data_IF_728109568114
#
_entry.id   IF_728109568114
#
_cell.length_a   1.000
_cell.length_b   1.000
_cell.length_c   1.000
_cell.angle_alpha   90.00
_cell.angle_beta   90.00
_cell.angle_gamma   90.00
#
_symmetry.space_group_name_H-M   'P 1'
#
loop_
_entity.id
_entity.type
_entity.pdbx_description
1 polymer ?
#
# COMPACT_ATOMS: atom_id res chain seq x y z
N UNK A 1 16.04 -23.22 -11.88
CA UNK A 1 15.66 -24.49 -10.53
C UNK A 1 16.23 -23.77 -9.33
N UNK A 2 14.88 -24.04 -8.96
CA UNK A 2 15.17 -22.74 -7.28
C UNK A 2 16.07 -23.60 -6.56
N UNK A 3 16.34 -24.91 -6.32
CA UNK A 3 17.12 -25.87 -5.43
C UNK A 3 18.08 -25.29 -4.67
N UNK A 4 18.76 -24.06 -5.97
CA UNK A 4 20.19 -23.87 -5.49
C UNK A 4 20.14 -22.12 -4.92
N UNK A 5 19.38 -21.57 -4.74
CA UNK A 5 19.11 -20.31 -4.45
C UNK A 5 19.97 -20.05 -2.41
N UNK A 6 20.64 -19.25 -2.98
CA UNK A 6 21.51 -18.57 -1.25
C UNK A 6 20.22 -17.62 -0.61
N UNK A 7 21.05 -18.10 1.07
CA UNK A 7 20.39 -17.76 1.63
C UNK A 7 19.82 -16.25 1.80
N UNK A 8 20.48 -15.24 1.03
CA UNK A 8 20.17 -14.01 0.84
C UNK A 8 19.71 -13.58 -0.52
N UNK A 9 19.44 -14.18 -1.15
CA UNK A 9 18.61 -13.87 -2.88
C UNK A 9 17.38 -13.27 -2.70
N UNK A 10 17.09 -12.72 -3.76
CA UNK A 10 15.85 -12.21 -3.38
C UNK A 10 14.74 -13.16 -3.87
N UNK A 11 13.03 -12.52 -2.43
CA UNK A 11 12.63 -13.66 -3.20
C UNK A 11 11.31 -12.99 -4.18
N UNK A 12 10.28 -13.85 -4.55
CA UNK A 12 9.50 -13.30 -5.77
C UNK A 12 9.05 -11.74 -5.20
N UNK A 13 8.45 -11.20 -4.55
CA UNK A 13 8.05 -10.12 -3.68
C UNK A 13 9.25 -9.02 -4.26
N UNK A 14 10.30 -9.26 -4.31
CA UNK A 14 11.38 -8.03 -4.76
C UNK A 14 11.42 -8.13 -6.39
N UNK A 15 11.41 -9.00 -7.06
CA UNK A 15 11.69 -9.28 -8.32
C UNK A 15 10.76 -8.46 -9.16
N UNK A 16 9.20 -8.96 -8.57
CA UNK A 16 7.84 -7.88 -8.70
C UNK A 16 8.07 -6.63 -8.21
N UNK A 17 8.34 -6.11 -7.19
CA UNK A 17 8.24 -4.71 -6.91
C UNK A 17 10.00 -4.16 -8.07
N UNK A 18 10.91 -5.01 -8.39
CA UNK A 18 11.93 -4.59 -9.40
C UNK A 18 10.99 -3.83 -11.04
N UNK A 19 10.22 -4.78 -11.20
CA UNK A 19 9.41 -5.08 -12.21
C UNK A 19 8.68 -3.96 -12.37
N UNK A 20 8.13 -3.44 -11.09
CA UNK A 20 7.21 -2.47 -10.98
C UNK A 20 8.65 -0.95 -11.12
N UNK A 21 9.66 -1.15 -10.77
CA UNK A 21 10.67 0.41 -10.69
C UNK A 21 10.55 -0.03 -12.37
N UNK A 22 10.56 -0.93 -13.12
CA UNK A 22 11.38 -0.72 -14.45
C UNK A 22 10.10 -0.32 -15.73
N UNK A 23 8.91 -0.40 -14.91
CA UNK A 23 7.71 0.04 -15.81
C UNK A 23 7.61 1.85 -15.27
N UNK A 24 8.59 1.97 -13.85
CA UNK A 24 8.25 3.38 -13.93
C UNK A 24 9.48 3.93 -14.53
N UNK A 25 10.19 3.08 -14.88
CA UNK A 25 11.24 3.92 -16.10
C UNK A 25 11.20 4.47 -16.84
N UNK A 26 9.66 3.27 -17.75
CA UNK A 26 9.11 3.76 -19.09
C UNK A 26 8.23 5.04 -19.01
N UNK A 27 7.37 5.06 -17.80
CA UNK A 27 6.54 6.36 -17.72
C UNK A 27 7.38 7.40 -17.24
N UNK A 28 8.60 7.66 -17.00
CA UNK A 28 9.53 9.03 -16.98
C UNK A 28 9.89 9.45 -18.48
N UNK A 29 9.74 7.99 -19.42
CA UNK A 29 10.15 9.03 -20.71
C UNK A 29 8.79 9.29 -21.51
N UNK A 30 7.60 8.59 -20.90
CA UNK A 30 6.06 8.67 -21.88
C UNK A 30 5.48 10.37 -21.27
N UNK A 31 5.58 11.51 -22.52
CA UNK A 31 4.96 12.83 -22.04
C UNK A 31 3.38 12.97 -21.39
N UNK A 32 2.69 11.97 -22.06
CA UNK A 32 1.37 12.17 -21.44
C UNK A 32 0.87 11.77 -19.94
N UNK A 33 2.05 11.08 -19.42
CA UNK A 33 1.71 10.91 -17.78
C UNK A 33 2.47 11.69 -17.20
N UNK A 34 2.39 12.00 -15.88
CA UNK A 34 2.99 12.81 -14.79
C UNK A 34 3.12 11.84 -13.79
N UNK A 35 4.67 11.63 -14.31
CA UNK A 35 5.68 10.37 -13.64
C UNK A 35 5.53 11.08 -11.89
N UNK A 36 5.41 12.12 -11.14
CA UNK A 36 4.92 12.78 -10.31
C UNK A 36 3.95 12.23 -9.14
N UNK A 37 3.15 11.66 -10.22
CA UNK A 37 1.93 11.31 -9.80
C UNK A 37 1.35 9.82 -9.99
N UNK A 38 2.29 9.05 -9.85
CA UNK A 38 2.36 7.40 -10.01
C UNK A 38 2.03 6.60 -8.86
N UNK A 39 1.15 5.92 -8.87
CA UNK A 39 0.80 5.07 -7.39
C UNK A 39 1.02 3.84 -7.69
N UNK A 40 1.31 2.77 -6.93
CA UNK A 40 1.54 1.17 -7.00
C UNK A 40 0.62 1.20 -6.02
N UNK A 41 -0.53 -0.13 -6.60
CA UNK A 41 -1.03 -0.80 -6.34
C UNK A 41 -1.14 -2.23 -5.80
N UNK A 42 -1.65 -2.94 -4.86
CA UNK A 42 -1.93 -4.47 -5.59
C UNK A 42 -2.42 -5.09 -3.68
N UNK A 43 -3.03 -5.57 -4.38
CA UNK A 43 -4.09 -6.57 -3.21
C UNK A 43 -3.44 -7.64 -2.92
N UNK A 44 -3.51 -8.05 -1.99
CA UNK A 44 -2.53 -9.87 -1.22
C UNK A 44 -1.66 -9.65 -1.21
N UNK A 45 -0.94 -10.73 -1.66
CA UNK A 45 0.39 -10.90 -2.48
C UNK A 45 1.30 -9.61 -3.33
N UNK A 46 0.08 -9.48 -4.35
CA UNK A 46 0.59 -7.81 -5.06
C UNK A 46 0.50 -6.70 -3.84
N UNK A 47 -0.34 -6.72 -2.59
CA UNK A 47 -0.27 -5.18 -1.69
C UNK A 47 1.27 -5.75 -1.23
N UNK A 48 1.68 -7.20 -0.56
CA UNK A 48 3.40 -7.24 -0.19
C UNK A 48 4.17 -6.44 -1.37
N UNK A 49 3.88 -6.90 -2.43
CA UNK A 49 4.87 -6.42 -3.75
C UNK A 49 4.59 -4.84 -4.20
N UNK A 50 3.59 -4.24 -3.63
CA UNK A 50 3.47 -2.62 -3.76
C UNK A 50 4.18 -2.49 -2.16
N UNK A 51 4.40 -2.35 -1.38
CA UNK A 51 5.36 -2.15 -0.19
C UNK A 51 6.06 -2.18 -0.10
N UNK A 52 6.87 -3.03 -1.03
CA UNK A 52 8.45 -3.45 -1.64
C UNK A 52 8.79 -2.25 -2.56
N UNK A 53 7.94 -2.05 -3.28
CA UNK A 53 8.22 -1.48 -4.85
C UNK A 53 8.12 0.24 -4.10
N UNK A 54 6.84 0.59 -3.08
CA UNK A 54 7.32 1.88 -2.38
C UNK A 54 8.32 2.18 -1.17
N UNK A 55 8.81 1.39 -0.78
CA UNK A 55 9.50 1.38 0.07
C UNK A 55 11.27 1.41 -0.90
N UNK A 56 11.31 0.84 -1.50
CA UNK A 56 12.58 0.65 -2.86
C UNK A 56 12.59 1.67 -3.79
N UNK A 57 11.87 2.00 -3.97
CA UNK A 57 11.66 3.05 -5.46
C UNK A 57 10.75 4.48 -4.94
N UNK A 58 11.41 5.58 -4.38
CA UNK A 58 10.76 6.35 -4.10
C UNK A 58 10.05 7.39 -5.30
N UNK A 59 9.96 7.16 -6.23
CA UNK A 59 9.75 7.31 -7.56
C UNK A 59 7.99 7.64 -7.38
N UNK A 60 7.60 6.43 -6.82
CA UNK A 60 6.38 6.19 -6.55
C UNK A 60 5.61 7.28 -5.60
N UNK A 61 4.84 8.80 -5.82
CA UNK A 61 4.32 9.27 -5.23
C UNK A 61 3.34 9.02 -3.94
N UNK A 62 2.64 7.45 -4.33
CA UNK A 62 1.85 6.89 -3.37
C UNK A 62 2.20 5.17 -3.39
N UNK A 63 1.95 4.84 -2.62
CA UNK A 63 1.62 3.35 -1.84
C UNK A 63 0.46 2.48 -1.65
N UNK A 64 -0.07 1.75 -2.61
CA UNK A 64 -1.51 1.48 -1.92
C UNK A 64 -1.59 -0.26 -1.64
N UNK A 65 -1.42 -0.47 -0.09
CA UNK A 65 -1.60 -2.05 0.38
C UNK A 65 -2.76 -2.54 0.17
N UNK A 66 -3.52 -3.33 -0.16
CA UNK A 66 -4.75 -4.12 -0.08
C UNK A 66 -4.98 -5.21 0.87
N UNK A 67 -5.45 -5.65 1.45
CA UNK A 67 -5.48 -6.75 2.45
C UNK A 67 -4.15 -7.47 2.80
N UNK A 68 -3.13 -7.19 2.67
CA UNK A 68 -1.61 -7.78 2.06
C UNK A 68 -1.02 -8.77 3.37
N UNK A 69 -1.44 -8.59 4.62
CA UNK A 69 -1.64 -9.64 6.07
C UNK A 69 -0.05 -9.80 6.32
N UNK A 70 0.52 -10.91 6.65
CA UNK A 70 1.68 -11.41 7.26
C UNK A 70 2.54 -10.91 5.81
N UNK A 71 4.22 -10.18 6.56
CA UNK A 71 4.76 -9.65 5.19
C UNK A 71 4.24 -8.86 4.43
N UNK A 72 2.95 -8.34 4.88
CA UNK A 72 2.36 -7.19 4.31
C UNK A 72 2.54 -5.98 4.80
N UNK A 73 1.31 -5.13 5.14
CA UNK A 73 1.18 -4.48 6.42
C UNK A 73 0.46 -4.73 7.52
N UNK A 74 0.40 -6.47 7.65
CA UNK A 74 -0.02 -6.52 9.06
C UNK A 74 1.50 -6.88 10.00
N UNK A 75 1.56 -6.36 11.20
CA UNK A 75 2.56 -6.52 12.08
C UNK A 75 2.51 -8.36 12.68
N UNK A 76 3.80 -8.86 12.22
CA UNK A 76 3.91 -9.99 12.60
C UNK A 76 4.08 -10.26 13.81
N UNK A 77 3.88 -9.59 15.13
CA UNK A 77 3.96 -9.32 16.35
C UNK A 77 2.59 -9.63 16.14
N UNK A 78 1.30 -9.44 15.75
CA UNK A 78 0.11 -9.49 15.82
C UNK A 78 -0.65 -10.89 15.49
N UNK A 79 -0.10 -12.24 15.82
CA UNK A 79 -0.55 -13.61 14.89
C UNK A 79 -1.65 -13.69 15.99
N UNK A 80 -2.50 -13.85 15.34
CA UNK A 80 -4.28 -14.49 16.14
C UNK A 80 -4.08 -15.75 15.54
N UNK A 81 -5.44 -16.55 15.79
CA UNK A 81 -5.63 -17.71 15.60
C UNK A 81 -5.80 -17.82 14.14
N UNK A 82 -6.89 -17.03 13.60
CA UNK A 82 -7.43 -17.15 12.28
C UNK A 82 -6.74 -16.32 11.33
N UNK A 83 -5.54 -15.43 11.64
CA UNK A 83 -4.87 -14.37 10.72
C UNK A 83 -3.37 -15.39 10.33
N UNK A 84 -2.99 -15.04 8.99
CA UNK A 84 -1.79 -15.61 8.90
C UNK A 84 -0.52 -15.37 9.20
N UNK A 85 0.14 -16.21 9.51
CA UNK A 85 1.19 -16.62 10.22
C UNK A 85 2.59 -16.50 9.28
N UNK A 86 3.96 -16.52 10.03
CA UNK A 86 5.01 -16.41 9.00
C UNK A 86 4.92 -17.96 8.62
N UNK A 87 4.66 -18.99 9.13
CA UNK A 87 4.34 -20.22 8.64
C UNK A 87 4.12 -20.30 7.29
N UNK A 88 2.71 -19.42 6.94
CA UNK A 88 1.62 -19.62 6.33
C UNK A 88 2.59 -19.43 4.85
N UNK A 89 3.18 -17.95 4.52
CA UNK A 89 3.47 -17.44 3.51
C UNK A 89 5.06 -18.03 3.33
N UNK A 90 5.49 -18.66 4.29
CA UNK A 90 6.99 -19.33 3.75
C UNK A 90 6.68 -20.68 3.26
N UNK A 91 5.89 -21.83 3.89
CA UNK A 91 6.36 -23.20 3.35
C UNK A 91 5.05 -22.92 1.84
N UNK A 92 4.34 -22.44 1.66
CA UNK A 92 3.82 -22.89 0.35
C UNK A 92 4.15 -21.99 -0.86
N UNK A 93 5.13 -20.82 -0.51
CA UNK A 93 5.50 -19.39 -1.20
C UNK A 93 7.13 -19.14 -1.50
N UNK A 94 7.27 -18.47 -2.51
CA UNK A 94 8.82 -18.68 -2.57
C UNK A 94 8.95 -16.52 -2.51
N UNK A 95 7.93 -16.39 -1.55
CA UNK A 95 7.64 -14.84 -1.86
C UNK A 95 8.89 -14.15 -1.50
N UNK A 96 9.56 -15.02 -0.12
CA UNK A 96 10.89 -14.20 0.63
C UNK A 96 12.06 -14.82 0.30
N UNK A 97 13.35 -14.47 0.40
CA UNK A 97 14.40 -14.88 0.74
C UNK A 97 14.36 -16.08 1.96
N UNK A 98 15.51 -17.10 1.47
CA UNK A 98 15.69 -18.21 1.73
C UNK A 98 15.52 -18.22 3.12
N UNK A 99 16.69 -17.15 3.69
CA UNK A 99 16.58 -16.87 5.29
C UNK A 99 15.55 -16.32 5.80
N UNK A 100 14.73 -16.00 5.36
CA UNK A 100 13.20 -15.95 6.16
C UNK A 100 12.67 -17.13 6.77
N UNK A 101 12.91 -18.52 6.37
CA UNK A 101 12.62 -19.18 6.66
C UNK A 101 12.82 -19.57 8.87
N UNK A 102 13.85 -19.31 9.11
CA UNK A 102 14.38 -18.83 10.41
C UNK A 102 13.20 -18.66 11.28
N UNK A 103 12.41 -17.76 10.66
CA UNK A 103 11.39 -17.36 11.59
C UNK A 103 10.06 -18.12 11.98
N UNK A 104 9.73 -18.95 11.09
CA UNK A 104 8.61 -20.06 11.04
C UNK A 104 8.52 -20.67 12.82
N UNK A 105 7.50 -19.95 13.25
CA UNK A 105 6.71 -20.23 14.57
C UNK A 105 7.41 -19.76 15.33
N UNK A 106 8.41 -18.32 14.92
CA UNK A 106 8.79 -17.33 16.12
C UNK A 106 8.49 -15.75 15.62
N UNK A 107 7.24 -15.83 14.84
CA UNK A 107 6.68 -14.71 14.61
C UNK A 107 6.73 -13.51 15.99
N UNK A 108 6.75 -13.83 16.94
CA UNK A 108 6.99 -12.60 18.17
C UNK A 108 8.55 -12.36 18.27
N UNK A 109 9.34 -12.93 17.58
CA UNK A 109 10.41 -13.07 18.20
C UNK A 109 11.58 -12.46 17.31
N UNK A 110 11.04 -12.07 16.27
CA UNK A 110 11.49 -11.32 14.51
C UNK A 110 11.82 -9.68 15.11
N UNK A 111 13.57 -9.55 15.26
CA UNK A 111 13.61 -8.05 15.75
C UNK A 111 13.39 -6.82 15.08
N UNK A 112 12.43 -7.02 13.74
CA UNK A 112 11.70 -6.29 12.99
C UNK A 112 10.60 -6.36 13.14
N UNK A 113 10.07 -5.15 12.47
CA UNK A 113 8.20 -5.65 12.21
C UNK A 113 7.43 -4.45 10.99
N UNK A 114 6.52 -5.33 10.43
CA UNK A 114 6.33 -4.55 8.50
C UNK A 114 5.82 -3.49 9.44
N UNK A 115 5.62 -2.52 10.44
CA UNK A 115 5.29 -0.86 10.23
C UNK A 115 6.46 0.07 10.08
N UNK A 116 8.36 -1.04 10.22
CA UNK A 116 9.15 -0.45 9.43
C UNK A 116 9.18 0.07 7.65
N UNK A 117 8.66 -1.11 7.08
CA UNK A 117 8.55 -1.11 5.69
C UNK A 117 7.32 -0.01 5.44
N UNK A 118 6.21 -0.24 6.17
CA UNK A 118 5.44 1.62 5.80
C UNK A 118 5.70 2.45 6.09
N UNK A 119 7.27 2.75 7.08
CA UNK A 119 7.86 4.09 7.60
C UNK A 119 8.82 3.97 6.57
N UNK A 120 9.37 3.50 5.56
CA UNK A 120 10.22 3.60 4.14
C UNK A 120 9.41 4.73 3.23
N UNK A 121 7.96 4.07 3.29
CA UNK A 121 7.33 4.94 2.39
C UNK A 121 7.07 6.89 2.77
N UNK A 122 7.55 7.02 3.32
CA UNK A 122 7.63 8.58 4.12
C UNK A 122 8.29 9.43 3.53
N UNK A 123 7.86 10.63 3.67
CA UNK A 123 7.15 11.11 3.87
C UNK A 123 5.77 11.18 2.26
N UNK A 124 6.09 10.20 1.58
CA UNK A 124 5.34 9.89 0.71
C UNK A 124 3.42 9.35 0.80
N UNK A 125 2.89 9.76 0.26
CA UNK A 125 1.36 8.55 0.23
C UNK A 125 1.29 7.24 0.62
N UNK A 126 1.09 7.24 1.95
CA UNK A 126 0.77 5.49 1.60
C UNK A 126 -0.77 5.20 2.56
N UNK A 127 -1.29 4.62 1.43
CA UNK A 127 -2.99 3.63 1.66
C UNK A 127 -2.48 2.45 1.81
N UNK A 128 -3.35 1.86 3.01
CA UNK A 128 -3.42 0.72 3.77
C UNK A 128 -5.30 0.28 3.89
N UNK A 129 -5.65 -0.72 3.27
CA UNK A 129 -6.80 -1.07 3.54
C UNK A 129 -7.51 -2.81 3.48
N UNK A 130 -8.01 -3.00 4.19
CA UNK A 130 -8.65 -3.93 5.14
C UNK A 130 -9.83 -4.27 5.00
N UNK A 131 -10.51 -5.43 4.57
CA UNK A 131 -11.60 -5.92 4.53
C UNK A 131 -12.38 -6.81 6.20
N UNK A 132 -13.53 -6.75 6.15
CA UNK A 132 -14.14 -6.83 7.77
C UNK A 132 -14.29 -8.66 7.55
N UNK A 133 -14.35 -9.19 7.02
CA UNK A 133 -14.10 -10.77 6.80
C UNK A 133 -13.46 -11.34 6.34
N UNK A 134 -12.12 -10.68 6.16
CA UNK A 134 -11.06 -11.15 6.03
C UNK A 134 -9.72 -11.52 7.32
N UNK A 135 -10.16 -12.01 8.27
CA UNK A 135 -9.41 -12.23 9.41
C UNK A 135 -8.03 -12.58 9.30
N UNK A 136 -7.90 -13.65 8.00
CA UNK A 136 -6.47 -14.12 7.30
C UNK A 136 -5.57 -13.06 7.38
N UNK A 137 -5.62 -11.78 6.50
CA UNK A 137 -5.12 -10.82 6.44
C UNK A 137 -4.76 -9.84 7.69
N UNK A 138 -5.78 -10.01 8.76
CA UNK A 138 -5.40 -9.23 10.12
C UNK A 138 -5.86 -7.94 9.40
N UNK A 139 -6.61 -7.62 9.94
CA UNK A 139 -7.59 -5.68 9.79
C UNK A 139 -6.59 -5.38 10.65
N UNK A 140 -6.79 -5.66 12.36
CA UNK A 140 -6.28 -4.69 13.49
C UNK A 140 -4.92 -4.78 13.07
N UNK A 141 -4.04 -5.76 12.75
CA UNK A 141 -2.81 -5.84 12.38
C UNK A 141 -2.10 -4.26 11.69
N UNK A 142 -2.46 -4.83 10.01
CA UNK A 142 -2.47 -3.52 9.14
C UNK A 142 -3.34 -2.24 10.19
N UNK A 143 -3.93 -1.92 9.89
CA UNK A 143 -4.31 -0.95 10.96
C UNK A 143 -2.93 -0.37 12.15
N UNK A 144 -3.14 -1.17 12.79
CA UNK A 144 -1.96 -1.03 14.22
C UNK A 144 -0.29 -0.60 13.72
N UNK A 145 0.05 -1.30 12.48
CA UNK A 145 1.38 -0.91 11.46
C UNK A 145 1.30 0.37 10.97
N UNK A 146 0.19 0.93 10.49
CA UNK A 146 -0.11 2.05 10.12
C UNK A 146 0.63 3.16 11.57
N UNK A 147 -0.53 2.90 12.56
CA UNK A 147 -0.48 3.59 13.46
C UNK A 147 1.27 4.12 14.51
N UNK A 148 1.60 2.59 13.89
CA UNK A 148 3.40 2.37 14.50
C UNK A 148 4.11 3.01 13.40
N UNK A 149 4.30 3.39 12.15
CA UNK A 149 4.67 3.76 11.22
C UNK A 149 4.44 5.29 11.06
N UNK A 150 3.50 5.45 12.08
CA UNK A 150 3.30 7.44 11.52
C UNK A 150 4.00 8.12 12.37
N UNK A 151 5.31 7.93 13.01
CA UNK A 151 6.11 8.68 13.56
C UNK A 151 6.83 8.90 12.29
N UNK A 152 7.41 8.38 11.49
CA UNK A 152 8.06 8.26 10.60
C UNK A 152 7.80 9.46 9.55
N UNK A 153 6.43 9.87 9.27
CA UNK A 153 5.97 11.10 8.70
C UNK A 153 6.37 12.40 9.71
N UNK A 154 6.00 12.59 10.68
CA UNK A 154 6.38 13.32 11.97
C UNK A 154 7.57 13.59 11.87
N UNK A 155 8.74 13.12 11.58
CA UNK A 155 10.29 13.78 11.60
C UNK A 155 10.56 14.61 10.07
N UNK A 156 9.40 14.54 9.16
CA UNK A 156 9.32 15.20 7.73
C UNK A 156 8.14 16.52 8.16
N UNK A 157 7.80 16.67 9.36
CA UNK A 157 6.58 17.94 9.74
C UNK A 157 5.34 17.76 8.87
N UNK A 158 4.94 16.24 8.67
CA UNK A 158 3.87 15.35 7.65
C UNK A 158 2.92 14.94 8.97
N UNK A 159 1.74 14.86 8.83
CA UNK A 159 0.90 13.80 9.87
C UNK A 159 0.62 12.60 9.37
N UNK A 160 1.31 11.40 9.66
CA UNK A 160 0.67 10.39 9.44
C UNK A 160 -0.46 9.84 9.44
N UNK A 161 -0.92 8.81 10.11
CA UNK A 161 -1.86 7.99 10.36
C UNK A 161 -3.09 8.84 11.39
N UNK A 162 -3.89 9.65 10.78
CA UNK A 162 -5.06 10.46 11.77
C UNK A 162 -6.36 9.63 12.00
N UNK A 163 -6.07 9.19 13.23
CA UNK A 163 -7.58 8.70 13.80
C UNK A 163 -7.61 8.38 15.44
N UNK A 164 -9.26 7.89 15.70
CA UNK A 164 -9.73 8.19 16.69
C UNK A 164 -9.25 6.66 17.60
N UNK A 165 -8.71 5.58 16.73
CA UNK A 165 -9.09 4.32 17.12
C UNK A 165 -9.26 3.54 16.02
N UNK A 166 -9.84 2.20 15.78
CA UNK A 166 -9.66 1.30 14.68
C UNK A 166 -11.41 1.71 14.26
N UNK A 167 -11.11 2.34 12.87
CA UNK A 167 -12.10 2.88 12.63
C UNK A 167 -13.60 1.84 12.07
N UNK A 168 -14.67 2.22 12.15
CA UNK A 168 -15.79 1.79 11.86
C UNK A 168 -15.62 1.22 10.15
N UNK A 169 -15.97 -0.18 10.22
CA UNK A 169 -16.36 -0.47 8.47
C UNK A 169 -17.20 0.84 7.71
N UNK A 170 -16.82 1.14 6.50
CA UNK A 170 -16.93 2.16 5.54
C UNK A 170 -16.50 3.42 6.21
N UNK A 171 -15.75 3.67 6.88
CA UNK A 171 -15.22 4.94 7.41
C UNK A 171 -13.95 5.35 7.29
N UNK A 172 -13.19 5.70 6.29
CA UNK A 172 -12.12 5.75 5.28
C UNK A 172 -11.43 7.13 6.40
N UNK A 173 -10.27 7.10 7.04
CA UNK A 173 -9.31 7.96 7.64
C UNK A 173 -8.01 8.50 6.27
N UNK A 174 -8.81 9.85 5.73
CA UNK A 174 -8.13 10.07 4.78
C UNK A 174 -7.14 11.34 5.52
N UNK A 175 -7.15 11.87 6.50
CA UNK A 175 -6.73 13.60 6.99
C UNK A 175 -5.13 13.69 6.57
N UNK A 176 -4.36 12.42 7.20
CA UNK A 176 -2.73 12.59 6.81
C UNK A 176 -2.30 11.93 5.48
N UNK A 177 -0.71 11.19 5.77
CA UNK A 177 -0.13 10.94 4.44
C UNK A 177 -0.38 9.63 4.33
N UNK A 178 -1.13 9.04 5.80
CA UNK A 178 -1.52 7.67 6.03
C UNK A 178 -2.92 7.34 5.81
N UNK A 179 -3.43 6.72 4.46
CA UNK A 179 -4.75 7.04 4.76
C UNK A 179 -4.52 5.16 5.34
N UNK A 180 -6.32 4.75 5.49
CA UNK A 180 -6.54 3.56 5.92
C UNK A 180 -8.08 3.82 5.56
N UNK A 181 -8.73 2.32 5.46
CA UNK A 181 -10.42 1.90 5.86
C UNK A 181 -10.39 0.46 5.87
N UNK A 182 -11.39 0.14 6.48
CA UNK A 182 -11.70 -1.16 6.77
C UNK A 182 -13.33 -1.50 5.59
N UNK A 183 -13.01 -1.95 4.77
CA UNK A 183 -14.34 -1.82 3.94
C UNK A 183 -15.10 -2.97 4.29
N UNK A 184 -16.31 -3.08 3.98
CA UNK A 184 -16.92 -5.21 4.34
C UNK A 184 -17.28 -5.71 2.89
N UNK A 185 -16.78 -6.70 3.89
CA UNK A 185 -17.10 -8.10 3.13
C UNK A 185 -15.32 -8.59 3.06
N UNK A 186 -15.25 -9.77 2.16
CA UNK A 186 -14.43 -10.75 1.99
C UNK A 186 -13.03 -9.98 1.38
N UNK A 187 -11.74 -11.16 1.33
CA UNK A 187 -11.20 -10.76 0.74
C UNK A 187 -10.92 -10.51 -1.15
N UNK A 188 -10.69 -9.16 -1.23
CA UNK A 188 -10.99 -8.46 -2.55
C UNK A 188 -10.48 -7.20 -2.24
N UNK A 189 -10.51 -6.73 -3.69
CA UNK A 189 -10.17 -5.20 -3.69
C UNK A 189 -11.49 -4.88 -4.88
N UNK A 190 -12.58 -3.73 -4.73
CA UNK A 190 -13.52 -3.79 -5.01
C UNK A 190 -13.54 -2.11 -5.60
N UNK A 191 -14.12 -1.66 -6.29
CA UNK A 191 -14.91 -0.51 -6.74
C UNK A 191 -14.62 0.20 -5.27
N UNK A 192 -15.03 0.28 -4.23
CA UNK A 192 -15.41 1.22 -3.14
C UNK A 192 -13.80 1.40 -2.61
N UNK A 193 -13.31 0.16 -2.73
CA UNK A 193 -11.23 0.79 -2.42
C UNK A 193 -10.75 1.43 -3.35
N UNK A 194 -11.13 0.95 -4.83
CA UNK A 194 -10.51 2.24 -5.67
C UNK A 194 -10.94 3.71 -5.59
N UNK A 195 -12.39 4.05 -5.58
CA UNK A 195 -13.30 5.14 -4.99
C UNK A 195 -12.22 5.74 -3.54
N UNK A 196 -11.84 4.88 -2.25
CA UNK A 196 -11.52 5.40 -1.36
C UNK A 196 -9.98 5.84 -1.97
N UNK A 197 -9.02 5.51 -2.47
CA UNK A 197 -7.69 5.31 -3.24
C UNK A 197 -7.95 6.76 -4.00
N UNK A 198 -8.53 6.76 -5.15
CA UNK A 198 -8.72 8.42 -5.47
C UNK A 198 -8.85 9.72 -5.02
N UNK A 199 -10.37 9.45 -3.74
CA UNK A 199 -10.70 10.34 -3.12
C UNK A 199 -9.14 10.70 -2.40
N UNK A 200 -8.42 9.48 -1.51
CA UNK A 200 -7.31 10.20 -0.91
C UNK A 200 -6.19 11.05 -1.73
N UNK A 201 -6.03 10.49 -3.17
CA UNK A 201 -4.78 10.89 -3.93
C UNK A 201 -5.45 12.24 -4.41
N UNK A 202 -6.63 12.34 -4.84
CA UNK A 202 -7.44 13.89 -5.02
C UNK A 202 -7.50 14.98 -4.03
N UNK A 203 -7.21 14.29 -2.68
CA UNK A 203 -7.40 15.24 -0.94
C UNK A 203 -5.71 15.26 -1.07
N UNK A 204 -5.11 15.06 -1.27
CA UNK A 204 -3.44 15.03 -1.62
C UNK A 204 -3.04 15.86 -2.98
N UNK A 205 -3.70 16.61 -3.89
CA UNK A 205 -3.58 17.70 -5.02
C UNK A 205 -3.24 16.84 -6.31
N UNK A 206 -3.71 15.58 -6.11
CA UNK A 206 -3.06 14.73 -7.50
C UNK A 206 -4.24 15.08 -8.71
N UNK A 207 -5.75 15.66 -7.74
CA UNK A 207 -6.74 15.91 -9.19
C UNK A 207 -5.94 17.21 -9.79
N UNK A 208 -5.85 17.17 -11.04
CA UNK A 208 -5.88 18.75 -11.79
C UNK A 208 -6.60 19.65 -11.41
N UNK A 209 -6.18 20.92 -10.82
CA UNK A 209 -7.67 21.94 -11.22
C UNK A 209 -8.43 21.54 -12.32
N UNK A 210 -9.48 21.57 -12.86
CA UNK A 210 -10.34 21.63 -13.78
C UNK A 210 -9.87 22.69 -14.54
N UNK A 211 -8.99 22.91 -15.42
CA UNK A 211 -9.01 23.67 -16.10
C UNK A 211 -10.34 24.20 -16.32
N UNK A 212 -10.67 25.74 -16.21
CA UNK A 212 -11.83 26.34 -16.97
C UNK A 212 -11.95 26.29 -17.99
N UNK A 213 -12.22 25.49 -18.40
CA UNK A 213 -13.34 25.16 -20.09
C UNK A 213 -14.34 26.32 -19.85
N UNK A 214 -13.25 27.54 -20.40
CA UNK A 214 -14.74 28.69 -20.59
C UNK A 214 -15.49 28.36 -21.86
N UNK A 215 -16.77 27.65 -21.45
CA UNK A 215 -17.58 27.46 -22.53
C UNK A 215 -17.77 29.15 -23.20
N UNK A 216 -16.97 29.32 -24.15
CA UNK A 216 -17.11 30.51 -24.64
C UNK A 216 -18.56 29.76 -25.93
N UNK A 217 -19.78 29.78 -25.54
CA UNK A 217 -20.90 29.37 -26.79
C UNK A 217 -20.95 30.94 -27.06
N UNK A 218 -20.30 31.40 -27.89
CA UNK A 218 -20.64 32.07 -29.09
C UNK A 218 -21.97 31.83 -29.71
N UNK A 219 -23.16 33.08 -28.93
CA UNK A 219 -24.33 33.25 -29.86
C UNK A 219 -23.92 33.38 -31.35
N UNK A 220 -24.72 32.27 -32.02
CA UNK A 220 -24.80 32.69 -33.34
C UNK A 220 -26.18 33.48 -33.19
N UNK A 221 -25.47 34.96 -33.73
CA UNK A 221 -27.11 36.03 -34.12
C UNK A 221 -27.80 35.39 -35.58
N UNK A 222 -28.82 35.17 -35.23
CA UNK A 222 -29.11 35.08 -36.26
C UNK A 222 -30.20 36.45 -36.35
N UNK A 223 -29.82 36.97 -37.59
CA UNK A 223 -30.21 38.27 -38.20
C UNK A 223 -31.15 38.25 -39.34
N UNK A 224 -32.08 38.29 -39.20
CA UNK A 224 -33.41 38.56 -40.00
C UNK A 224 -33.69 38.83 -41.69
#
# INVERSE_FOLDING_TARGET
DCADRRHDEWGILSAWAWGASRVMDWIETEPAIDARRVGVVGLSRNGKAALVAGATDTRFAMTVSCCSGMGGAKLNHMVTYESESVRDIIIAHRWFAPKFRQWVGKDAQMPFDMHWFLALVAPRLLYVSSASEDAWAGPRGEFASCVLATPAWNLYGKAGLVHHGFPRIEHPLHAGNIGYHLRDGVHDITRSDWSNYLDFADGHGWRAAAALCGDDVSQEKEEP
#
